data_IF_741408696075
#
_entry.id   IF_741408696075
#
_cell.length_a   1.000
_cell.length_b   1.000
_cell.length_c   1.000
_cell.angle_alpha   90.00
_cell.angle_beta   90.00
_cell.angle_gamma   90.00
#
_symmetry.space_group_name_H-M   'P 1'
#
loop_
_entity.id
_entity.type
_entity.pdbx_description
1 polymer ?
#
# COMPACT_ATOMS: atom_id res chain seq x y z
N UNK A 1 38.64 -17.11 0.45
CA UNK A 1 38.11 -16.53 1.93
C UNK A 1 37.14 -15.69 1.52
N UNK A 2 35.99 -16.52 1.05
CA UNK A 2 34.93 -15.82 0.86
C UNK A 2 33.89 -15.15 2.15
N UNK A 3 33.66 -14.70 2.03
CA UNK A 3 32.81 -13.35 2.92
C UNK A 3 31.30 -14.05 2.70
N UNK A 4 30.93 -14.96 2.94
CA UNK A 4 29.64 -15.06 3.24
C UNK A 4 28.50 -14.24 3.95
N UNK A 5 28.39 -13.10 3.21
CA UNK A 5 27.12 -11.85 4.55
C UNK A 5 25.89 -12.63 4.18
N UNK A 6 25.70 -13.21 4.75
CA UNK A 6 23.69 -14.23 5.33
C UNK A 6 23.32 -12.79 6.14
N UNK A 7 22.73 -11.89 5.14
CA UNK A 7 22.14 -10.88 5.97
C UNK A 7 20.80 -11.86 6.40
N UNK A 8 20.63 -11.89 7.20
CA UNK A 8 19.63 -12.46 8.25
C UNK A 8 17.67 -11.98 8.16
N UNK A 9 17.26 -13.54 7.28
CA UNK A 9 16.01 -13.00 6.45
C UNK A 9 14.82 -13.14 8.08
N UNK A 10 15.10 -11.55 8.52
CA UNK A 10 13.68 -11.73 9.64
C UNK A 10 12.28 -11.76 8.86
N UNK A 11 12.11 -12.79 9.18
CA UNK A 11 10.67 -13.40 9.43
C UNK A 11 9.76 -12.57 9.84
N UNK A 12 9.21 -11.56 8.91
CA UNK A 12 8.25 -10.61 9.37
C UNK A 12 6.92 -11.11 9.17
N UNK A 13 6.22 -11.31 10.48
CA UNK A 13 5.51 -11.76 10.16
C UNK A 13 3.89 -11.15 9.83
N UNK A 14 3.37 -12.32 8.53
CA UNK A 14 2.39 -11.59 7.31
C UNK A 14 1.10 -11.45 8.07
N UNK A 15 0.13 -10.93 7.49
CA UNK A 15 -1.01 -10.67 7.90
C UNK A 15 -1.73 -11.67 7.97
N UNK A 16 -2.62 -11.81 9.38
CA UNK A 16 -3.92 -12.94 9.17
C UNK A 16 -4.51 -12.70 7.97
N UNK A 17 -4.55 -13.41 7.03
CA UNK A 17 -5.23 -13.73 5.64
C UNK A 17 -4.27 -13.72 4.58
N UNK A 18 -2.81 -13.43 4.80
CA UNK A 18 -1.72 -13.20 3.87
C UNK A 18 -1.24 -14.56 3.94
N UNK A 19 -0.52 -15.53 3.04
CA UNK A 19 0.27 -16.46 3.31
C UNK A 19 1.39 -16.45 1.58
N UNK A 20 2.23 -17.16 2.30
CA UNK A 20 3.45 -17.67 1.11
C UNK A 20 2.95 -19.15 0.46
N UNK A 21 2.59 -19.05 -0.70
CA UNK A 21 1.91 -20.20 -1.52
C UNK A 21 2.48 -20.35 -3.17
N UNK A 22 2.54 -21.59 -3.58
CA UNK A 22 3.29 -21.48 -4.60
C UNK A 22 2.06 -21.96 -6.30
N UNK A 23 2.77 -21.03 -6.65
CA UNK A 23 1.95 -21.17 -8.25
C UNK A 23 2.88 -21.14 -9.19
N UNK A 24 2.79 -22.33 -10.30
CA UNK A 24 3.56 -22.38 -11.14
C UNK A 24 5.04 -22.79 -10.67
N UNK A 25 5.56 -23.23 -9.56
CA UNK A 25 6.92 -23.62 -8.96
C UNK A 25 7.19 -22.29 -8.11
N UNK A 26 7.11 -21.46 -8.14
CA UNK A 26 7.75 -20.11 -7.11
C UNK A 26 6.24 -19.57 -5.83
N UNK A 27 7.55 -19.50 -5.30
CA UNK A 27 6.93 -19.06 -3.82
C UNK A 27 6.16 -17.49 -3.91
N UNK A 28 4.78 -17.05 -3.39
CA UNK A 28 4.58 -15.61 -3.61
C UNK A 28 3.44 -15.33 -2.64
N UNK A 29 3.29 -14.81 -1.98
CA UNK A 29 2.50 -13.95 -1.78
C UNK A 29 1.16 -14.35 -1.81
N UNK A 30 0.39 -14.49 -1.14
CA UNK A 30 -1.45 -14.41 -1.78
C UNK A 30 -2.42 -14.13 -0.37
N UNK A 31 -3.65 -13.69 -1.16
CA UNK A 31 -4.75 -13.44 -0.44
C UNK A 31 -5.79 -14.36 -0.94
N UNK A 32 -6.86 -14.42 0.21
CA UNK A 32 -8.33 -15.67 -0.49
C UNK A 32 -9.14 -14.60 -0.49
N UNK A 33 -9.68 -14.58 -2.59
CA UNK A 33 -10.84 -13.58 -2.80
C UNK A 33 -10.94 -13.79 -3.81
N UNK A 34 -11.51 -13.03 -4.71
CA UNK A 34 -12.10 -13.10 -6.47
C UNK A 34 -10.84 -12.86 -6.74
N UNK A 35 -10.37 -13.14 -8.00
CA UNK A 35 -9.43 -12.65 -9.35
C UNK A 35 -10.12 -11.71 -9.97
N UNK A 36 -9.12 -10.23 -9.84
CA UNK A 36 -8.96 -9.06 -10.16
C UNK A 36 -8.66 -9.25 -11.69
N UNK A 37 -6.98 -9.26 -11.58
CA UNK A 37 -6.42 -8.83 -12.77
C UNK A 37 -5.69 -9.78 -13.57
N UNK A 38 -6.35 -11.56 -13.35
CA UNK A 38 -5.91 -12.67 -14.31
C UNK A 38 -4.82 -13.28 -13.43
N UNK A 39 -4.49 -12.68 -12.14
CA UNK A 39 -3.81 -13.24 -11.11
C UNK A 39 -3.83 -14.82 -11.29
N UNK A 40 -2.65 -15.72 -10.84
CA UNK A 40 -3.09 -17.27 -10.67
C UNK A 40 -3.94 -17.57 -9.61
N UNK A 41 -5.22 -18.39 -9.56
CA UNK A 41 -5.46 -18.90 -8.69
C UNK A 41 -5.36 -20.60 -8.21
N UNK A 42 -5.56 -20.90 -6.78
CA UNK A 42 -5.08 -22.38 -6.40
C UNK A 42 -6.63 -22.50 -6.34
N UNK A 43 -6.64 -24.03 -5.81
CA UNK A 43 -8.04 -25.14 -5.57
C UNK A 43 -8.76 -24.51 -4.41
N UNK A 44 -8.05 -23.78 -3.84
CA UNK A 44 -8.01 -24.05 -2.57
C UNK A 44 -8.63 -22.09 -2.39
N UNK A 45 -8.81 -20.92 -3.59
CA UNK A 45 -9.43 -20.07 -3.75
C UNK A 45 -8.35 -18.72 -3.29
N UNK A 46 -6.98 -19.38 -3.38
CA UNK A 46 -5.72 -18.49 -2.55
C UNK A 46 -5.43 -17.65 -4.04
N UNK A 47 -5.40 -16.65 -4.56
CA UNK A 47 -5.09 -16.17 -5.52
C UNK A 47 -3.46 -15.27 -5.44
N UNK A 48 -2.70 -15.40 -6.16
CA UNK A 48 -1.66 -14.48 -6.49
C UNK A 48 -1.33 -13.07 -5.46
N UNK A 49 -0.34 -12.63 -5.28
CA UNK A 49 -0.26 -11.49 -5.18
C UNK A 49 1.08 -11.19 -5.50
N UNK A 50 1.08 -10.31 -6.53
CA UNK A 50 2.07 -9.96 -7.36
C UNK A 50 2.55 -8.33 -7.06
N UNK A 51 3.88 -9.16 -6.22
CA UNK A 51 4.86 -7.86 -5.95
C UNK A 51 5.53 -6.76 -7.44
N UNK A 52 5.35 -7.34 -8.35
CA UNK A 52 5.79 -6.34 -9.68
C UNK A 52 4.46 -5.61 -9.72
N UNK A 53 3.26 -5.48 -9.35
CA UNK A 53 2.37 -5.12 -10.02
C UNK A 53 1.59 -4.23 -8.54
N UNK A 54 2.29 -4.45 -7.36
CA UNK A 54 2.07 -3.84 -5.94
C UNK A 54 2.90 -3.25 -5.36
N UNK A 55 3.27 -2.00 -4.83
CA UNK A 55 4.29 -1.38 -3.79
C UNK A 55 3.66 -1.86 -2.85
N UNK A 56 2.69 -2.28 -2.27
CA UNK A 56 2.41 -2.64 -0.95
C UNK A 56 2.92 -4.26 -0.94
N UNK A 57 2.81 -5.07 -2.26
CA UNK A 57 2.85 -6.64 -2.33
C UNK A 57 4.84 -6.23 -1.87
N UNK A 58 4.96 -5.47 -2.75
CA UNK A 58 6.60 -5.26 -2.81
C UNK A 58 7.09 -5.05 -1.13
N UNK A 59 6.49 -4.24 -0.21
CA UNK A 59 6.93 -4.04 0.54
C UNK A 59 7.11 -5.36 1.83
N UNK A 60 5.81 -6.11 1.63
CA UNK A 60 5.72 -7.30 2.50
C UNK A 60 6.91 -8.32 1.68
N UNK A 61 6.62 -8.50 0.69
CA UNK A 61 8.02 -9.32 -0.18
C UNK A 61 9.33 -8.93 0.22
N UNK A 62 10.05 -7.59 0.78
CA UNK A 62 11.15 -7.14 1.08
C UNK A 62 11.36 -7.35 2.87
N UNK A 63 10.27 -7.70 3.68
CA UNK A 63 10.07 -8.08 4.96
C UNK A 63 9.93 -6.72 5.69
N UNK A 64 9.64 -5.52 4.92
CA UNK A 64 9.19 -4.66 5.88
C UNK A 64 7.97 -4.69 6.91
N UNK A 65 8.25 -4.37 8.48
CA UNK A 65 7.51 -4.22 9.48
C UNK A 65 6.30 -3.18 9.02
N UNK A 66 5.10 -3.47 7.89
CA UNK A 66 3.81 -2.75 8.22
C UNK A 66 3.68 -2.84 9.44
N UNK A 67 3.08 -3.39 10.37
CA UNK A 67 2.77 -3.38 11.82
C UNK A 67 1.14 -4.22 11.29
N UNK A 68 0.57 -4.35 9.73
CA UNK A 68 -0.41 -5.03 9.28
C UNK A 68 -0.39 -6.42 10.12
N UNK A 69 -1.51 -6.74 11.16
CA UNK A 69 -1.99 -8.12 11.42
C UNK A 69 -2.88 -8.65 10.71
N UNK A 70 -3.89 -7.87 10.12
CA UNK A 70 -5.22 -8.43 9.78
C UNK A 70 -6.51 -7.95 10.69
N UNK A 71 -7.72 -7.38 9.66
CA UNK A 71 -8.59 -6.99 10.24
C UNK A 71 -9.04 -5.20 10.12
N UNK A 72 -7.80 -4.96 10.27
CA UNK A 72 -7.80 -3.39 10.17
C UNK A 72 -8.47 -2.48 9.36
N UNK A 73 -8.99 -1.33 9.71
CA UNK A 73 -10.00 -0.35 9.36
C UNK A 73 -8.90 0.72 7.83
N UNK A 74 -8.87 0.19 6.46
CA UNK A 74 -7.86 0.84 5.82
C UNK A 74 -8.05 2.27 4.89
N UNK A 75 -7.73 3.15 4.61
CA UNK A 75 -8.25 4.46 3.72
C UNK A 75 -6.95 4.39 2.68
N UNK A 76 -7.36 3.69 1.86
CA UNK A 76 -6.24 3.62 0.63
C UNK A 76 -6.44 4.69 -0.21
N UNK A 77 -5.33 5.47 -0.76
CA UNK A 77 -5.37 6.46 -1.49
C UNK A 77 -4.21 6.07 -3.00
N UNK A 78 -5.09 6.47 -4.26
CA UNK A 78 -4.29 6.04 -5.60
C UNK A 78 -4.99 4.17 -5.85
N UNK A 79 -5.85 4.16 -5.53
CA UNK A 79 -6.92 2.64 -5.58
C UNK A 79 -6.41 1.83 -6.99
N UNK A 80 -6.39 3.14 -8.11
CA UNK A 80 -6.66 2.67 -9.74
C UNK A 80 -7.32 1.82 -9.91
N UNK A 81 -7.57 1.13 -10.95
CA UNK A 81 -8.52 -0.31 -10.75
C UNK A 81 -8.94 -1.49 -9.82
N UNK A 82 -7.93 -1.16 -8.45
CA UNK A 82 -8.62 -2.03 -7.64
C UNK A 82 -6.91 -3.19 -7.85
N UNK A 83 -5.98 -3.58 -8.26
CA UNK A 83 -5.51 -4.64 -8.35
C UNK A 83 -4.60 -4.64 -6.63
N UNK A 84 -3.62 -3.89 -6.58
CA UNK A 84 -3.39 -4.25 -5.01
C UNK A 84 -4.70 -4.02 -4.18
N UNK A 85 -5.36 -2.92 -3.89
CA UNK A 85 -6.51 -2.68 -2.75
C UNK A 85 -7.42 -4.03 -3.06
N UNK A 86 -7.14 -4.91 -4.14
CA UNK A 86 -7.99 -5.96 -3.86
C UNK A 86 -7.58 -6.97 -2.76
N UNK A 87 -6.67 -7.27 -2.93
CA UNK A 87 -6.08 -7.99 -1.66
C UNK A 87 -5.82 -7.30 -0.38
N UNK A 88 -6.02 -6.32 -0.04
CA UNK A 88 -5.85 -5.19 1.01
C UNK A 88 -7.51 -5.80 1.41
N UNK A 89 -8.45 -5.86 1.02
CA UNK A 89 -9.90 -5.80 1.05
C UNK A 89 -9.92 -7.40 1.54
N UNK A 90 -9.30 -8.43 1.10
CA UNK A 90 -9.44 -10.06 1.08
C UNK A 90 -9.06 -10.19 2.73
N UNK A 91 -7.96 -9.18 3.49
CA UNK A 91 -7.68 -9.71 4.68
C UNK A 91 -7.77 -8.85 5.97
N UNK A 92 -8.08 -7.37 5.16
CA UNK A 92 -8.59 -6.11 6.45
C UNK A 92 -10.12 -6.14 6.81
N UNK A 93 -10.21 -5.16 7.38
CA UNK A 93 -11.59 -4.92 7.45
C UNK A 93 -12.14 -4.00 6.83
N UNK A 94 -12.98 -2.98 7.28
CA UNK A 94 -13.44 -1.70 6.05
C UNK A 94 -12.41 -1.16 5.39
N UNK A 95 -12.56 -0.89 3.83
CA UNK A 95 -11.51 -0.19 3.45
C UNK A 95 -11.79 0.34 2.33
N UNK A 96 -11.20 1.59 2.71
CA UNK A 96 -11.96 3.56 1.81
C UNK A 96 -11.08 3.02 0.68
N UNK A 97 -11.60 2.89 -0.61
CA UNK A 97 -10.71 3.25 -1.41
C UNK A 97 -10.55 4.25 -2.51
N UNK A 98 -10.07 5.25 -2.29
CA UNK A 98 -10.11 7.06 -2.74
C UNK A 98 -9.22 7.09 -4.50
N UNK A 99 -10.24 7.42 -5.41
CA UNK A 99 -9.25 7.42 -6.52
C UNK A 99 -9.96 8.55 -7.32
N UNK A 100 -8.87 9.36 -7.95
CA UNK A 100 -9.62 10.53 -8.61
C UNK A 100 -10.12 10.49 -10.27
N UNK A 101 -9.48 9.44 -11.02
CA UNK A 101 -9.76 9.04 -12.59
C UNK A 101 -10.69 8.34 -12.23
N UNK A 102 -12.01 9.03 -13.39
CA UNK A 102 -13.34 8.30 -13.47
C UNK A 102 -13.07 6.39 -14.20
N UNK A 103 -12.18 6.82 -15.04
CA UNK A 103 -12.08 5.13 -15.84
C UNK A 103 -11.67 3.97 -14.90
N UNK A 104 -10.28 4.32 -14.32
CA UNK A 104 -10.14 3.12 -12.92
C UNK A 104 -10.98 2.97 -11.90
N UNK A 105 -11.55 4.08 -11.49
CA UNK A 105 -12.95 3.98 -10.70
C UNK A 105 -13.93 3.10 -11.11
N UNK A 106 -14.87 2.99 -12.11
CA UNK A 106 -15.36 2.24 -12.89
C UNK A 106 -14.92 0.60 -12.85
N UNK A 107 -13.70 0.06 -13.13
CA UNK A 107 -13.58 -1.07 -13.52
C UNK A 107 -13.11 -1.14 -11.15
N UNK A 108 -12.78 -0.71 -10.70
CA UNK A 108 -12.57 -0.60 -8.71
C UNK A 108 -14.37 -1.00 -8.08
N UNK A 109 -15.21 0.20 -9.00
CA UNK A 109 -16.28 -0.33 -8.57
C UNK A 109 -16.97 -2.09 -8.88
N UNK A 110 -16.82 -2.41 -10.32
CA UNK A 110 -16.57 -3.65 -10.24
C UNK A 110 -16.27 -4.96 -9.49
N UNK A 111 -14.70 -4.59 -8.87
CA UNK A 111 -14.05 -5.21 -7.95
C UNK A 111 -14.63 -5.21 -6.20
N UNK A 112 -15.44 -3.95 -6.32
CA UNK A 112 -16.15 -4.20 -4.58
C UNK A 112 -17.40 -4.76 -4.65
N UNK A 113 -18.26 -5.32 -6.14
CA UNK A 113 -19.10 -6.16 -5.83
C UNK A 113 -19.02 -7.61 -5.01
N UNK A 114 -17.92 -7.79 -5.32
CA UNK A 114 -17.00 -9.30 -4.57
C UNK A 114 -16.71 -9.17 -3.56
N UNK A 115 -17.16 -7.93 -2.79
CA UNK A 115 -16.05 -7.29 -1.36
C UNK A 115 -17.00 -6.36 -0.93
N UNK A 116 -17.75 -6.98 0.18
CA UNK A 116 -18.73 -6.05 1.55
C UNK A 116 -18.16 -5.11 1.95
N UNK A 117 -16.68 -5.32 2.05
CA UNK A 117 -15.96 -4.35 3.06
C UNK A 117 -15.00 -3.36 2.30
N UNK A 118 -15.54 -3.53 0.64
CA UNK A 118 -14.31 -2.38 0.07
C UNK A 118 -15.75 -1.16 -0.31
N UNK A 119 -15.07 0.08 -0.38
CA UNK A 119 -16.10 0.94 -0.81
C UNK A 119 -14.46 2.01 -1.71
N UNK A 120 -15.40 2.36 -3.03
CA UNK A 120 -14.78 3.03 -3.91
C UNK A 120 -15.39 4.31 -3.72
N UNK A 121 -14.19 5.59 -3.51
CA UNK A 121 -14.83 7.12 -3.30
C UNK A 121 -13.74 7.38 -5.08
N UNK A 122 -14.92 7.98 -5.50
CA UNK A 122 -14.40 8.95 -6.70
C UNK A 122 -13.54 10.46 -6.33
N UNK A 123 -12.74 10.70 -5.73
CA UNK A 123 -12.38 11.44 -5.15
C UNK A 123 -10.89 11.62 -5.27
N UNK A 124 -10.62 13.23 -4.94
CA UNK A 124 -9.40 13.53 -5.21
C UNK A 124 -8.00 13.71 -3.66
N UNK A 125 -7.32 12.48 -3.78
CA UNK A 125 -6.59 12.65 -2.45
C UNK A 125 -6.26 13.51 -1.51
N UNK A 126 -5.69 14.81 -2.61
CA UNK A 126 -5.31 16.23 -2.10
C UNK A 126 -6.52 17.06 -1.28
N UNK A 127 -7.48 16.25 -1.54
CA UNK A 127 -8.93 16.91 -0.85
C UNK A 127 -9.76 16.09 -0.16
N UNK A 128 -9.12 15.59 1.38
CA UNK A 128 -9.83 15.47 1.64
C UNK A 128 -10.84 15.37 2.95
N UNK A 129 -11.30 16.61 2.62
CA UNK A 129 -12.38 17.40 3.13
C UNK A 129 -13.46 16.76 2.04
N UNK A 130 -13.18 16.15 1.14
CA UNK A 130 -14.29 16.01 -0.17
C UNK A 130 -14.82 14.64 0.07
N UNK A 131 -14.12 13.86 1.31
CA UNK A 131 -14.34 12.91 1.67
C UNK A 131 -14.64 12.58 3.01
N UNK A 132 -14.30 13.34 4.25
CA UNK A 132 -14.44 13.10 5.41
C UNK A 132 -15.50 12.73 6.07
N UNK A 133 -16.70 12.86 5.21
CA UNK A 133 -18.04 13.19 5.70
C UNK A 133 -18.46 11.42 5.55
N UNK A 134 -17.48 10.47 4.81
CA UNK A 134 -17.69 9.00 4.51
C UNK A 134 -16.49 8.27 5.12
N UNK A 135 -15.15 8.91 5.24
CA UNK A 135 -14.29 7.96 6.01
C UNK A 135 -14.30 7.62 7.37
N UNK A 136 -14.77 7.24 7.94
CA UNK A 136 -14.57 7.14 9.46
C UNK A 136 -13.06 7.58 9.92
N UNK A 137 -13.52 8.46 11.40
CA UNK A 137 -12.46 8.58 12.23
C UNK A 137 -11.42 7.49 13.37
N UNK A 138 -10.01 7.59 12.97
CA UNK A 138 -9.73 6.64 13.75
C UNK A 138 -9.26 5.89 12.99
N UNK A 139 -9.02 5.45 11.65
CA UNK A 139 -8.68 4.12 10.66
C UNK A 139 -7.12 3.86 11.13
N UNK A 140 -6.70 2.50 11.16
CA UNK A 140 -6.19 1.95 11.57
C UNK A 140 -4.83 2.06 10.80
N UNK A 141 -4.87 1.83 9.35
CA UNK A 141 -4.11 1.91 8.36
C UNK A 141 -4.19 3.09 7.03
N UNK A 142 -3.24 3.89 6.81
CA UNK A 142 -3.19 4.75 5.69
C UNK A 142 -2.35 4.21 4.76
N UNK A 143 -2.81 3.55 3.74
CA UNK A 143 -1.70 3.21 2.52
C UNK A 143 -2.13 4.39 1.58
N UNK A 144 -0.53 4.45 0.98
CA UNK A 144 -0.76 5.39 -0.20
C UNK A 144 0.03 5.35 -1.40
N UNK A 145 -0.30 4.85 -2.25
CA UNK A 145 0.35 4.61 -4.17
C UNK A 145 -0.08 5.57 -4.44
N UNK A 146 0.04 7.10 -4.77
CA UNK A 146 0.04 7.99 -5.45
C UNK A 146 0.63 9.04 -6.68
N UNK A 147 0.69 9.02 -7.52
CA UNK A 147 1.87 9.56 -8.74
C UNK A 147 1.16 11.20 -9.21
N UNK A 148 1.86 11.73 -7.90
CA UNK A 148 1.20 13.37 -8.04
C UNK A 148 2.66 14.00 -7.38
N UNK A 149 2.98 15.72 -7.32
CA UNK A 149 3.81 16.20 -6.56
C UNK A 149 3.37 16.42 -5.29
N UNK A 150 4.08 16.53 -4.26
CA UNK A 150 3.81 16.57 -2.91
C UNK A 150 3.00 15.39 -2.41
N UNK A 151 4.19 13.98 -2.37
CA UNK A 151 3.09 13.12 -2.32
C UNK A 151 3.28 13.18 -0.14
N UNK A 152 4.46 13.90 0.08
CA UNK A 152 4.13 14.09 1.73
C UNK A 152 3.63 15.16 2.18
N UNK A 153 2.53 15.89 1.46
CA UNK A 153 1.80 17.28 1.93
C UNK A 153 0.51 16.21 1.48
N UNK A 154 0.37 15.11 0.39
CA UNK A 154 -1.24 14.42 0.65
C UNK A 154 -0.99 13.43 1.93
N UNK A 155 0.06 12.92 2.05
CA UNK A 155 -0.14 12.02 3.73
C UNK A 155 -0.16 12.69 4.98
N UNK A 156 0.86 13.93 4.83
CA UNK A 156 0.18 15.30 6.10
C UNK A 156 -1.02 15.54 6.12
N UNK A 157 -1.86 15.85 5.11
CA UNK A 157 -3.43 16.28 5.11
C UNK A 157 -3.98 14.68 5.08
N UNK A 158 -3.92 13.77 5.00
CA UNK A 158 -4.74 12.73 5.35
C UNK A 158 -4.70 11.96 6.51
N UNK A 159 -3.50 12.77 7.16
CA UNK A 159 -3.19 11.92 8.78
C UNK A 159 -4.53 11.95 9.79
N UNK A 160 -5.66 13.03 9.24
CA UNK A 160 -6.67 13.21 10.22
C UNK A 160 -7.68 11.96 10.18
N UNK A 161 -7.51 11.16 9.80
CA UNK A 161 -8.13 10.12 9.85
C UNK A 161 -7.79 9.30 10.12
N UNK A 162 -6.47 8.81 10.41
CA UNK A 162 -5.25 8.08 11.45
C UNK A 162 -6.08 7.84 13.09
N UNK A 163 -5.75 6.83 13.08
CA UNK A 163 -5.88 6.17 14.99
C UNK A 163 -4.49 7.13 15.43
N UNK A 164 -4.23 7.49 16.70
CA UNK A 164 -3.03 8.16 17.15
C UNK A 164 -1.88 6.98 17.16
N UNK A 165 -2.05 5.78 17.07
CA UNK A 165 -1.45 4.35 16.76
C UNK A 165 -1.44 3.43 15.60
N UNK A 166 -2.24 4.28 14.49
CA UNK A 166 -2.09 3.87 13.22
C UNK A 166 -0.79 3.97 12.71
N UNK A 167 -0.87 3.05 11.09
CA UNK A 167 -0.13 3.02 10.10
C UNK A 167 -0.11 3.79 8.89
N UNK A 168 0.94 4.46 8.87
CA UNK A 168 1.35 5.15 7.30
C UNK A 168 2.05 4.32 6.39
N UNK A 169 1.40 3.77 5.06
CA UNK A 169 2.36 2.60 4.62
C UNK A 169 2.51 3.65 3.42
N UNK A 170 3.43 3.56 2.90
CA UNK A 170 3.12 5.35 1.56
C UNK A 170 4.64 4.34 0.76
N UNK A 171 4.07 4.61 -0.63
CA UNK A 171 4.85 4.41 -1.63
C UNK A 171 5.43 5.54 -2.43
N UNK A 172 6.70 5.87 -2.39
CA UNK A 172 6.90 7.33 -3.03
C UNK A 172 8.00 6.92 -4.39
N UNK A 173 7.08 7.54 -5.67
CA UNK A 173 7.40 7.58 -6.14
C UNK A 173 8.42 9.24 -6.92
N UNK A 174 9.65 8.78 -6.69
CA UNK A 174 10.47 9.98 -7.10
C UNK A 174 10.05 10.45 -8.65
N UNK A 175 9.98 9.69 -9.69
CA UNK A 175 9.30 10.21 -11.10
C UNK A 175 8.53 11.34 -11.05
N UNK A 176 7.44 11.30 -9.96
CA UNK A 176 6.02 12.43 -9.78
C UNK A 176 6.52 13.17 -9.06
N UNK A 177 7.27 13.58 -7.97
CA UNK A 177 7.65 14.76 -7.80
C UNK A 177 8.72 15.28 -8.57
N UNK A 178 9.77 14.57 -9.00
CA UNK A 178 11.07 15.88 -9.76
C UNK A 178 11.53 14.56 -10.72
N UNK A 179 11.54 15.01 -11.62
CA UNK A 179 11.73 13.95 -13.16
C UNK A 179 13.35 14.03 -13.65
N UNK A 180 14.01 15.21 -12.88
CA UNK A 180 15.14 15.67 -12.51
C UNK A 180 16.33 15.46 -11.90
N UNK A 181 15.98 15.21 -10.89
CA UNK A 181 16.31 14.92 -9.29
C UNK A 181 16.77 13.87 -9.84
N UNK A 182 17.99 13.66 -8.35
CA UNK A 182 18.34 11.95 -8.71
C UNK A 182 17.31 11.55 -7.30
N UNK A 183 16.92 10.41 -7.57
CA UNK A 183 15.66 9.69 -7.29
C UNK A 183 16.27 9.47 -5.33
N UNK A 184 17.45 9.56 -4.92
CA UNK A 184 17.68 9.22 -3.34
C UNK A 184 17.58 10.80 -2.94
N UNK A 185 17.99 12.20 -3.60
CA UNK A 185 17.31 13.21 -2.72
C UNK A 185 16.16 13.37 -3.34
N UNK A 186 15.42 13.43 -3.86
CA UNK A 186 13.77 13.28 -3.57
C UNK A 186 13.43 12.64 -2.39
N UNK A 187 13.63 11.12 -2.18
CA UNK A 187 13.39 10.56 -1.31
C UNK A 187 14.01 11.14 0.49
N UNK A 188 14.97 11.21 0.37
CA UNK A 188 15.36 12.41 1.71
C UNK A 188 14.44 13.67 1.76
N UNK A 189 14.37 14.21 1.02
CA UNK A 189 13.43 15.41 0.25
C UNK A 189 11.50 15.04 1.27
N UNK A 190 11.36 13.82 0.96
CA UNK A 190 9.74 13.37 1.03
C UNK A 190 9.57 13.09 2.84
N UNK A 191 10.91 12.43 2.81
CA UNK A 191 10.95 11.86 4.09
C UNK A 191 11.41 12.78 5.41
N UNK A 192 12.03 14.50 5.08
CA UNK A 192 11.82 15.23 5.97
C UNK A 192 10.92 15.77 5.71
N UNK A 193 10.03 16.41 4.82
CA UNK A 193 8.58 16.59 5.00
C UNK A 193 7.56 16.02 5.57
N UNK A 194 7.63 14.72 6.18
CA UNK A 194 7.13 13.79 6.78
C UNK A 194 7.51 13.93 8.00
N UNK A 195 8.41 14.11 8.51
CA UNK A 195 8.94 14.34 10.13
C UNK A 195 8.19 14.89 10.97
N UNK A 196 7.38 16.28 10.28
CA UNK A 196 6.98 16.96 11.34
C UNK A 196 5.45 16.47 11.60
N UNK A 197 4.74 15.49 11.12
CA UNK A 197 3.92 15.09 11.39
C UNK A 197 3.75 13.38 11.82
N UNK A 198 5.17 12.44 11.09
CA UNK A 198 5.17 11.33 11.38
C UNK A 198 6.39 11.00 12.11
N UNK A 199 6.58 10.24 13.16
CA UNK A 199 7.59 9.42 13.16
C UNK A 199 8.01 8.07 12.28
N UNK A 200 9.10 7.97 11.66
CA UNK A 200 9.58 7.27 10.51
C UNK A 200 10.05 6.12 11.11
N UNK A 201 9.54 4.64 10.73
CA UNK A 201 9.51 3.74 11.41
C UNK A 201 10.44 2.98 10.36
N UNK A 202 10.63 2.75 9.22
CA UNK A 202 10.66 1.63 8.28
C UNK A 202 10.97 2.68 7.02
N UNK A 203 12.32 2.13 6.14
CA UNK A 203 12.22 2.67 4.76
C UNK A 203 12.84 1.92 3.73
N UNK A 204 12.66 1.47 2.71
CA UNK A 204 13.08 0.66 2.07
C UNK A 204 13.38 0.71 0.37
N UNK A 205 14.10 0.60 -0.29
CA UNK A 205 13.89 0.97 -1.78
C UNK A 205 13.43 -0.32 -2.50
N UNK A 206 12.58 0.15 -2.93
CA UNK A 206 11.56 -1.23 -3.58
C UNK A 206 12.22 -1.26 -5.23
N UNK A 207 13.33 -1.10 -5.48
CA UNK A 207 13.80 -1.16 -6.72
C UNK A 207 13.71 -2.82 -7.89
N UNK A 208 14.13 -3.54 -6.76
CA UNK A 208 13.51 -5.17 -6.98
C UNK A 208 12.21 -5.50 -7.73
N UNK A 209 11.71 -4.35 -7.23
CA UNK A 209 10.10 -4.46 -7.79
C UNK A 209 9.48 -3.38 -9.19
N UNK A 210 10.01 -2.43 -8.34
CA UNK A 210 9.35 -1.06 -8.67
C UNK A 210 10.73 -0.17 -9.06
N UNK A 211 11.18 -0.24 -9.57
CA UNK A 211 12.55 1.08 -10.23
C UNK A 211 11.58 2.78 -9.82
N UNK A 212 13.00 3.27 -9.26
CA UNK A 212 12.76 4.84 -8.82
C UNK A 212 11.60 4.70 -7.11
N UNK A 213 11.48 3.85 -6.51
CA UNK A 213 10.81 4.00 -5.83
C UNK A 213 11.08 3.75 -4.13
N UNK A 214 10.52 4.21 -3.09
CA UNK A 214 10.55 4.40 -1.82
C UNK A 214 9.44 3.29 -1.48
N UNK A 215 9.54 2.50 -0.24
CA UNK A 215 8.69 2.51 0.76
C UNK A 215 8.61 2.94 2.36
N UNK A 216 7.85 3.56 2.68
CA UNK A 216 7.92 4.12 3.82
C UNK A 216 6.75 3.78 4.96
N UNK A 217 7.31 3.03 5.95
CA UNK A 217 6.02 3.26 7.03
C UNK A 217 6.48 3.69 7.90
N UNK A 218 5.31 4.22 8.80
CA UNK A 218 5.73 5.53 9.37
C UNK A 218 4.24 5.93 10.33
N UNK A 219 4.65 6.31 11.51
CA UNK A 219 3.20 6.66 12.57
C UNK A 219 2.95 7.64 13.01
N UNK A 220 1.53 8.42 13.04
CA UNK A 220 1.43 9.60 13.84
C UNK A 220 2.43 10.14 14.72
N UNK A 221 3.01 11.48 15.12
CA UNK A 221 3.42 11.79 16.22
C UNK A 221 2.76 12.38 16.86
#
# INVERSE_FOLDING_TARGET
MSDDSSAGDADVDLPEGVERRTFGGRQRLSTRGAQVYGEPVDADGWRAWDAGRSKLGAMLELGMDTGLVGGESVLYLGAASGTTVSHVADFAGPTYAVEFAPRPVRDLVGVAEDRDNLFPLLKDARDPESYAHVVEAGIDCLVMDVATRGQATVAVRNRQFLADDGRLLMAVKARSEDVTAEPDDVFDDVVAELEPAYEILDTARLDRFHADHLGIVARPK
#
